data_IF_722070764508
#
_entry.id   IF_722070764508
#
_cell.length_a   1.000
_cell.length_b   1.000
_cell.length_c   1.000
_cell.angle_alpha   90.00
_cell.angle_beta   90.00
_cell.angle_gamma   90.00
#
_symmetry.space_group_name_H-M   'P 1'
#
loop_
_entity.id
_entity.type
_entity.pdbx_description
1 polymer ?
#
# COMPACT_ATOMS: atom_id res chain seq x y z
N UNK A 1 0.00 -6.82 -17.18
CA UNK A 1 -0.73 -7.65 -17.12
C UNK A 1 -1.61 -7.47 -15.69
N UNK A 2 -2.87 -7.87 -15.75
CA UNK A 2 -3.53 -7.80 -14.46
C UNK A 2 -2.99 -8.67 -13.28
N UNK A 3 -2.47 -8.37 -12.07
CA UNK A 3 -1.72 -9.44 -11.68
C UNK A 3 -2.65 -9.90 -10.12
N UNK A 4 -2.77 -10.85 -9.41
CA UNK A 4 -4.12 -11.20 -8.50
C UNK A 4 -3.38 -10.51 -6.92
N UNK A 5 -4.28 -10.17 -6.55
CA UNK A 5 -3.73 -9.00 -5.22
C UNK A 5 -4.25 -10.09 -4.01
N UNK A 6 -3.29 -10.28 -3.16
CA UNK A 6 -2.58 -10.97 -1.77
C UNK A 6 -3.64 -10.60 -0.97
N UNK A 7 -4.55 -11.06 -0.27
CA UNK A 7 -5.36 -10.75 0.95
C UNK A 7 -4.96 -11.20 2.21
N UNK A 8 -5.69 -10.63 3.14
CA UNK A 8 -5.34 -10.04 4.73
C UNK A 8 -4.91 -11.16 5.48
N UNK A 9 -4.10 -11.74 5.77
CA UNK A 9 -3.67 -13.45 6.62
C UNK A 9 -2.50 -13.89 5.66
N UNK A 10 -2.81 -13.92 4.56
CA UNK A 10 -1.10 -14.31 3.61
C UNK A 10 0.33 -13.62 4.19
N UNK A 11 0.91 -14.50 4.67
CA UNK A 11 2.34 -14.21 4.83
C UNK A 11 3.47 -13.13 4.09
N UNK A 12 3.13 -12.98 3.08
CA UNK A 12 3.67 -11.97 1.63
C UNK A 12 3.69 -10.67 2.54
N UNK A 13 2.63 -10.32 3.46
CA UNK A 13 1.85 -9.07 3.76
C UNK A 13 2.49 -8.62 4.99
N UNK A 14 3.44 -9.41 5.86
CA UNK A 14 3.96 -9.39 7.08
C UNK A 14 5.20 -9.46 6.56
N UNK A 15 5.46 -9.37 5.75
CA UNK A 15 7.56 -9.82 5.47
C UNK A 15 7.68 -8.08 5.15
N UNK A 16 8.90 -7.53 5.88
CA UNK A 16 9.56 -6.18 5.27
C UNK A 16 10.19 -6.85 3.99
N UNK A 17 9.77 -5.71 2.97
CA UNK A 17 10.79 -5.76 1.65
C UNK A 17 11.91 -5.16 1.60
N UNK A 18 12.23 -6.14 0.72
CA UNK A 18 14.09 -6.17 0.42
C UNK A 18 14.13 -5.04 -0.34
N UNK A 19 15.73 -4.72 -0.61
CA UNK A 19 15.82 -3.33 -1.67
C UNK A 19 15.98 -4.17 -2.86
N UNK A 20 16.09 -3.32 -3.91
CA UNK A 20 16.10 -4.08 -5.38
C UNK A 20 17.50 -3.18 -5.78
N UNK A 21 17.68 -3.41 -6.78
CA UNK A 21 19.23 -2.95 -7.93
C UNK A 21 18.31 -2.91 -9.34
N UNK A 22 18.71 -1.87 -9.93
CA UNK A 22 18.56 -1.21 -11.52
C UNK A 22 18.63 -2.78 -12.53
N UNK A 23 19.21 -3.97 -12.42
CA UNK A 23 18.99 -4.82 -12.74
C UNK A 23 18.56 -6.39 -12.20
N UNK A 24 17.31 -5.70 -11.63
CA UNK A 24 15.99 -7.04 -10.91
C UNK A 24 15.34 -7.22 -12.26
N UNK A 25 15.36 -8.02 -12.49
CA UNK A 25 14.22 -9.48 -13.50
C UNK A 25 13.40 -8.86 -14.02
N UNK A 26 12.99 -8.25 -14.95
CA UNK A 26 11.47 -7.84 -15.19
C UNK A 26 11.26 -6.85 -14.68
N UNK A 27 11.90 -6.06 -14.04
CA UNK A 27 11.29 -4.75 -13.38
C UNK A 27 10.17 -4.20 -13.98
N UNK A 28 10.33 -3.27 -15.52
CA UNK A 28 10.05 -2.58 -16.20
C UNK A 28 8.31 -3.30 -16.21
N UNK A 29 8.57 -4.40 -17.03
CA UNK A 29 6.93 -4.95 -17.02
C UNK A 29 6.48 -5.21 -15.53
N UNK A 30 7.11 -5.33 -14.68
CA UNK A 30 6.07 -5.59 -13.37
C UNK A 30 5.84 -4.03 -12.72
N UNK A 31 6.59 -3.20 -13.02
CA UNK A 31 6.16 -1.93 -12.38
C UNK A 31 4.97 -2.09 -13.48
N UNK A 32 5.12 -1.76 -14.93
CA UNK A 32 3.57 -1.72 -16.23
C UNK A 32 2.44 -2.47 -15.35
N UNK A 33 2.66 -3.38 -15.01
CA UNK A 33 1.59 -4.69 -14.55
C UNK A 33 0.69 -3.89 -13.02
N UNK A 34 1.75 -3.59 -12.33
CA UNK A 34 1.36 -3.36 -11.37
C UNK A 34 0.09 -2.04 -11.53
N UNK A 35 1.21 -1.03 -11.89
CA UNK A 35 -0.01 0.31 -12.66
C UNK A 35 -1.24 0.30 -13.09
N UNK A 36 -1.22 -1.24 -14.21
CA UNK A 36 -2.68 -1.97 -14.93
C UNK A 36 -3.75 -2.76 -13.55
N UNK A 37 -3.12 -3.12 -12.85
CA UNK A 37 -3.44 -4.21 -11.50
C UNK A 37 -4.14 -2.84 -11.04
N UNK A 38 -3.17 -2.02 -10.72
CA UNK A 38 -3.63 -0.73 -9.42
C UNK A 38 -5.26 0.10 -10.00
N UNK A 39 -5.04 0.36 -11.30
CA UNK A 39 -5.97 1.47 -11.79
C UNK A 39 -7.18 0.29 -11.54
N UNK A 40 -7.46 -1.27 -12.40
CA UNK A 40 -8.51 -2.14 -12.95
C UNK A 40 -9.36 -2.33 -11.35
N UNK A 41 -8.49 -2.24 -10.27
CA UNK A 41 -9.01 -2.94 -8.87
C UNK A 41 -9.31 -1.27 -8.00
N UNK A 42 -9.56 -0.29 -8.75
CA UNK A 42 -10.32 1.04 -8.38
C UNK A 42 -8.73 1.69 -6.87
N UNK A 43 -7.74 1.08 -7.29
CA UNK A 43 -6.91 1.97 -5.87
C UNK A 43 -6.12 2.81 -6.58
N UNK A 44 -5.59 3.87 -5.26
CA UNK A 44 -4.58 4.62 -5.83
C UNK A 44 -3.27 4.75 -5.69
N UNK A 45 -2.92 3.48 -4.31
CA UNK A 45 -1.47 2.84 -4.59
C UNK A 45 -2.03 1.29 -4.56
N UNK A 46 -0.74 0.86 -4.82
CA UNK A 46 -0.69 -0.47 -4.81
C UNK A 46 1.31 -0.81 -4.41
N UNK A 47 1.44 -1.35 -3.19
CA UNK A 47 2.75 -1.96 -3.11
C UNK A 47 2.93 -3.42 -3.86
N UNK A 48 4.35 -3.64 -3.51
CA UNK A 48 4.54 -5.43 -4.37
C UNK A 48 4.39 -6.21 -3.48
N UNK A 49 4.34 -6.17 -1.82
CA UNK A 49 4.13 -7.24 -0.91
C UNK A 49 2.29 -7.79 -1.54
N UNK A 50 1.51 -6.58 -1.89
CA UNK A 50 -0.15 -6.99 -2.23
C UNK A 50 -0.05 -7.66 -3.48
N UNK A 51 1.27 -7.78 -4.36
CA UNK A 51 0.80 -8.91 -5.62
C UNK A 51 1.94 -10.06 -5.42
N UNK A 52 2.19 -10.14 -4.02
CA UNK A 52 3.25 -11.08 -3.43
C UNK A 52 4.96 -11.25 -3.95
N UNK A 53 5.93 -9.96 -3.97
CA UNK A 53 6.84 -10.08 -3.65
C UNK A 53 7.33 -8.87 -2.60
N UNK A 54 7.75 -9.64 -1.86
CA UNK A 54 8.84 -8.92 -0.65
C UNK A 54 9.82 -7.78 -0.92
N UNK A 55 9.65 -7.55 -1.86
CA UNK A 55 10.31 -5.75 -2.12
C UNK A 55 10.19 -4.55 -2.07
N UNK A 56 10.89 -3.74 -1.89
CA UNK A 56 10.67 -2.11 -2.10
C UNK A 56 10.30 -1.36 -2.97
N UNK A 57 8.90 -1.72 -3.26
CA UNK A 57 8.41 -1.01 -4.73
C UNK A 57 6.94 -1.15 -4.62
N UNK A 58 6.49 0.50 -4.94
CA UNK A 58 5.02 0.85 -5.01
C UNK A 58 4.79 2.06 -5.84
N UNK A 59 3.82 1.91 -6.37
CA UNK A 59 3.45 2.55 -7.38
C UNK A 59 2.29 3.90 -6.72
N UNK A 60 2.08 4.83 -6.84
CA UNK A 60 1.00 5.84 -6.42
C UNK A 60 0.13 7.03 -7.77
N UNK A 61 -0.56 7.19 -7.61
CA UNK A 61 -1.83 7.88 -8.65
C UNK A 61 -2.76 8.67 -7.89
N UNK A 62 -2.04 9.44 -7.10
CA UNK A 62 -3.12 10.60 -6.83
C UNK A 62 -3.53 12.06 -7.20
N UNK A 63 -3.10 11.95 -8.28
CA UNK A 63 -3.76 13.26 -8.98
C UNK A 63 -5.42 13.06 -9.29
N UNK A 64 -5.97 12.38 -9.96
CA UNK A 64 -7.30 12.11 -9.43
C UNK A 64 -7.95 12.62 -8.35
N UNK A 65 -7.27 12.58 -7.09
CA UNK A 65 -7.79 13.18 -5.61
C UNK A 65 -7.47 14.73 -5.49
N UNK A 66 -7.03 15.19 -6.62
CA UNK A 66 -6.93 16.95 -6.94
C UNK A 66 -7.82 17.88 -6.35
N UNK A 67 -8.44 17.56 -7.13
CA UNK A 67 -10.45 18.19 -6.90
C UNK A 67 -10.47 18.34 -5.18
N UNK A 68 -10.52 17.59 -4.80
CA UNK A 68 -10.47 17.35 -2.89
C UNK A 68 -9.70 17.35 -2.23
N UNK A 69 -8.38 16.85 -2.72
CA UNK A 69 -7.01 16.86 -1.69
C UNK A 69 -5.73 18.27 -2.60
N UNK A 70 -5.78 19.28 -2.61
CA UNK A 70 -5.44 19.87 -3.81
C UNK A 70 -3.82 19.69 -3.85
N UNK A 71 -3.22 19.21 -2.63
CA UNK A 71 -1.57 18.76 -2.33
C UNK A 71 -1.05 17.32 -3.20
N UNK A 72 -2.45 16.93 -3.92
CA UNK A 72 -2.17 15.39 -4.68
C UNK A 72 -1.76 15.96 -5.94
N UNK A 73 -1.87 16.77 -6.34
CA UNK A 73 -1.75 17.45 -7.86
C UNK A 73 -0.83 16.94 -8.22
N UNK A 74 -0.61 16.23 -9.34
CA UNK A 74 0.42 15.47 -9.99
C UNK A 74 1.40 14.58 -9.49
N UNK A 75 0.84 13.98 -8.36
CA UNK A 75 1.04 12.71 -8.03
C UNK A 75 0.95 11.49 -8.18
N UNK A 76 1.99 11.14 -9.33
CA UNK A 76 2.16 9.86 -9.97
C UNK A 76 3.00 9.06 -10.32
N UNK A 77 3.88 8.23 -9.29
CA UNK A 77 5.27 8.25 -8.76
C UNK A 77 5.10 6.41 -8.49
N UNK A 78 6.55 6.19 -9.27
CA UNK A 78 7.12 4.75 -8.71
C UNK A 78 7.85 4.99 -7.43
N UNK A 79 8.12 4.27 -6.17
CA UNK A 79 9.13 4.23 -5.36
C UNK A 79 9.90 2.94 -5.29
N UNK A 80 11.16 3.31 -5.50
CA UNK A 80 12.12 2.15 -5.03
C UNK A 80 12.46 2.29 -4.03
N UNK A 81 13.40 1.45 -3.25
CA UNK A 81 14.06 1.28 -2.03
C UNK A 81 13.28 2.70 -1.36
N UNK A 82 12.40 3.12 -0.86
CA UNK A 82 12.06 3.76 -0.32
C UNK A 82 11.65 3.61 1.48
N UNK A 83 12.26 4.98 1.91
CA UNK A 83 12.93 5.54 3.15
C UNK A 83 12.28 6.65 3.81
N UNK A 84 11.06 6.82 4.92
CA UNK A 84 10.46 8.09 5.22
C UNK A 84 11.72 8.39 6.28
N UNK A 85 12.43 9.73 6.22
CA UNK A 85 13.36 9.97 7.11
C UNK A 85 12.95 11.10 8.20
N UNK A 86 12.02 11.52 7.67
CA UNK A 86 11.48 12.58 8.43
C UNK A 86 10.03 12.41 8.99
N UNK A 87 8.88 13.05 9.87
CA UNK A 87 7.58 13.02 10.00
C UNK A 87 7.59 14.01 11.09
N UNK A 88 6.25 14.67 10.59
CA UNK A 88 6.35 16.00 11.97
C UNK A 88 5.19 15.22 13.31
N UNK A 89 5.31 15.98 13.95
CA UNK A 89 4.66 15.42 15.13
C UNK A 89 3.18 15.80 15.34
N UNK A 90 2.39 16.96 14.13
CA UNK A 90 1.39 17.32 13.74
C UNK A 90 0.69 15.59 12.75
N UNK A 91 -0.50 15.46 13.35
CA UNK A 91 -1.28 14.34 13.17
C UNK A 91 -2.76 14.81 12.17
N UNK A 92 -3.30 14.01 11.39
CA UNK A 92 -4.63 13.79 10.47
C UNK A 92 -4.86 12.21 10.56
N UNK A 93 -6.12 12.88 11.13
CA UNK A 93 -7.09 11.20 11.03
C UNK A 93 -7.98 10.95 10.40
N UNK A 94 -7.79 10.59 9.55
CA UNK A 94 -8.85 10.28 8.52
C UNK A 94 -8.81 8.86 7.53
N UNK A 95 -10.16 8.24 7.02
CA UNK A 95 -10.63 7.38 6.82
C UNK A 95 -9.36 5.81 5.55
N UNK A 96 -8.81 5.37 5.86
CA UNK A 96 -8.33 4.13 4.94
C UNK A 96 -9.02 3.17 4.93
N UNK A 97 -8.68 2.38 3.87
CA UNK A 97 -9.24 0.95 2.97
C UNK A 97 -8.25 0.63 2.52
N UNK A 98 -7.95 -0.65 1.99
CA UNK A 98 -6.95 -1.06 1.45
C UNK A 98 -7.31 -2.15 0.38
N UNK A 99 -6.70 -2.22 -1.03
CA UNK A 99 -7.18 -3.52 -1.78
C UNK A 99 -6.85 -5.13 -1.20
N UNK A 100 -5.72 -5.00 -0.23
CA UNK A 100 -5.64 -6.40 0.45
C UNK A 100 -6.41 -6.72 1.54
N UNK A 101 -7.44 -5.61 1.95
CA UNK A 101 -8.44 -5.98 3.04
C UNK A 101 -9.89 -5.04 2.32
N UNK A 102 -10.41 -5.70 1.48
CA UNK A 102 -11.74 -4.96 0.85
C UNK A 102 -12.74 -5.04 1.55
N UNK A 103 -13.77 -4.35 1.71
CA UNK A 103 -14.47 -3.50 2.34
C UNK A 103 -14.61 -3.00 4.27
N UNK A 104 -13.45 -3.15 4.37
CA UNK A 104 -13.19 -2.34 5.40
C UNK A 104 -12.21 -0.89 5.23
N UNK A 105 -13.02 -0.34 5.83
CA UNK A 105 -12.10 1.38 6.29
C UNK A 105 -12.21 1.52 7.49
N UNK A 106 -11.64 2.10 7.76
CA UNK A 106 -10.94 2.88 9.33
C UNK A 106 -10.56 4.16 9.90
N UNK A 107 -10.67 4.74 10.25
CA UNK A 107 -9.97 5.97 10.88
C UNK A 107 -8.71 5.57 11.19
N UNK A 108 -7.88 6.41 10.95
CA UNK A 108 -6.37 5.93 11.10
C UNK A 108 -5.39 7.85 11.09
N UNK A 109 -5.14 7.51 12.42
CA UNK A 109 -4.30 8.72 12.96
C UNK A 109 -3.06 8.77 11.96
N UNK A 110 -2.09 9.31 11.14
CA UNK A 110 -0.54 9.47 10.55
C UNK A 110 -0.40 10.95 10.87
N UNK A 111 1.20 11.14 10.83
CA UNK A 111 1.94 12.17 10.65
C UNK A 111 1.45 13.00 9.68
N UNK A 112 1.03 14.49 9.47
CA UNK A 112 0.50 15.24 8.50
C UNK A 112 1.01 15.29 7.40
N UNK A 113 2.94 15.85 7.97
CA UNK A 113 3.81 15.64 7.06
C UNK A 113 4.71 15.12 7.19
N UNK A 114 5.64 14.05 5.54
CA UNK A 114 6.51 12.96 5.96
C UNK A 114 7.63 13.77 4.70
N UNK A 115 8.82 13.56 5.47
CA UNK A 115 10.31 13.54 3.94
C UNK A 115 10.53 11.79 3.75
N UNK A 116 10.24 11.90 2.79
CA UNK A 116 10.88 10.22 2.03
C UNK A 116 11.97 10.58 0.82
N UNK A 117 12.94 9.50 0.93
CA UNK A 117 14.27 9.20 0.32
C UNK A 117 13.51 7.90 -0.09
N UNK A 118 13.74 8.03 -2.47
CA UNK A 118 13.56 6.83 -2.65
C UNK A 118 14.21 6.65 -3.61
N UNK A 119 14.04 5.93 -4.87
CA UNK A 119 14.69 5.41 -6.14
C UNK A 119 13.53 5.87 -7.23
N UNK A 120 13.53 6.59 -8.20
CA UNK A 120 12.14 6.63 -9.50
C UNK A 120 12.26 5.16 -9.88
N UNK A 121 11.41 5.29 -11.51
CA UNK A 121 11.90 4.05 -12.05
C UNK A 121 12.85 3.87 -13.21
N UNK A 122 13.78 5.46 -12.72
CA UNK A 122 14.82 4.95 -13.73
C UNK A 122 16.28 5.21 -12.89
N UNK A 123 16.13 4.28 -11.85
CA UNK A 123 17.02 4.68 -10.25
C UNK A 123 17.88 5.73 -10.08
N UNK A 124 16.74 7.06 -10.55
CA UNK A 124 17.50 8.42 -9.86
C UNK A 124 17.08 8.81 -8.17
N UNK A 125 17.84 9.36 -7.60
CA UNK A 125 17.62 9.20 -6.41
C UNK A 125 16.22 10.74 -6.09
N UNK A 126 15.51 10.50 -5.10
CA UNK A 126 14.77 12.15 -4.63
C UNK A 126 14.64 11.86 -3.50
N UNK A 127 14.67 12.89 -2.63
CA UNK A 127 13.62 13.38 -1.16
C UNK A 127 13.34 14.53 -1.57
N UNK A 128 12.05 14.39 -0.96
CA UNK A 128 10.93 14.99 -1.08
C UNK A 128 9.85 14.87 0.30
N UNK A 129 9.54 16.38 -0.03
CA UNK A 129 8.31 16.39 1.59
C UNK A 129 6.88 16.41 1.09
N UNK A 130 5.84 15.55 1.46
CA UNK A 130 4.49 15.76 0.67
C UNK A 130 4.11 15.66 2.22
N UNK A 131 2.54 16.43 2.33
CA UNK A 131 1.39 16.88 3.22
C UNK A 131 -0.08 16.17 3.01
N UNK A 132 -0.77 16.60 4.04
CA UNK A 132 -2.28 15.69 4.08
C UNK A 132 -2.12 14.59 3.66
N UNK A 133 -3.53 14.28 1.97
CA UNK A 133 -3.51 13.07 1.76
C UNK A 133 -2.43 12.12 0.98
N UNK A 134 -1.49 13.48 0.40
CA UNK A 134 -0.85 13.02 -0.65
C UNK A 134 0.66 11.97 0.67
N UNK A 135 1.09 12.92 1.41
CA UNK A 135 1.41 11.95 2.86
C UNK A 135 1.03 10.85 3.25
N UNK A 136 -0.48 10.79 2.83
CA UNK A 136 -1.50 9.42 3.76
C UNK A 136 -1.03 8.53 2.98
N UNK A 137 -1.36 8.61 1.63
CA UNK A 137 -1.59 8.03 0.85
C UNK A 137 0.04 7.10 0.56
N UNK A 138 0.91 7.91 0.26
CA UNK A 138 2.49 7.37 0.60
C UNK A 138 2.61 6.41 1.73
N UNK A 139 2.32 7.04 2.58
CA UNK A 139 2.56 6.17 4.05
C UNK A 139 1.43 5.19 4.01
N UNK A 140 0.51 4.71 4.00
CA UNK A 140 -0.33 3.72 3.29
C UNK A 140 0.77 2.77 2.71
N UNK A 141 1.13 2.85 1.61
CA UNK A 141 2.19 1.77 0.63
C UNK A 141 3.67 1.69 1.55
N UNK A 142 4.15 2.57 2.05
CA UNK A 142 5.07 2.49 2.65
C UNK A 142 5.06 1.12 3.44
N UNK A 143 3.93 1.60 4.39
CA UNK A 143 3.59 0.22 5.68
C UNK A 143 3.21 -0.90 4.85
N UNK A 144 3.03 -1.41 3.87
CA UNK A 144 2.75 -2.37 3.06
C UNK A 144 4.47 -2.87 3.03
N UNK A 145 5.28 -2.21 2.47
CA UNK A 145 6.79 -2.50 2.21
C UNK A 145 7.58 -2.85 4.15
N UNK A 146 7.08 -2.33 4.53
CA UNK A 146 7.44 -3.03 6.12
C UNK A 146 6.42 -3.71 6.99
N UNK A 147 5.69 -4.75 5.96
CA UNK A 147 4.79 -5.54 6.82
C UNK A 147 4.07 -4.70 7.48
N UNK A 148 3.62 -3.82 7.43
CA UNK A 148 2.56 -3.07 8.13
C UNK A 148 0.98 -2.85 7.87
N UNK A 149 0.00 -2.98 8.36
CA UNK A 149 -1.39 -3.11 7.93
C UNK A 149 -1.86 -1.94 8.16
N UNK A 150 -2.55 -0.72 7.34
CA UNK A 150 -3.88 0.04 8.11
C UNK A 150 -3.88 0.00 9.75
N UNK A 151 -4.77 -1.24 9.71
CA UNK A 151 -5.49 -2.20 10.81
C UNK A 151 -4.65 -2.33 12.05
N UNK A 152 -3.35 -2.15 11.78
CA UNK A 152 -3.00 -2.68 13.03
C UNK A 152 -2.35 -1.01 13.89
N UNK A 153 -3.04 -0.01 13.27
CA UNK A 153 -2.72 1.10 13.57
C UNK A 153 -4.17 2.07 14.02
N UNK A 154 -5.59 1.57 14.02
CA UNK A 154 -6.48 1.85 14.23
C UNK A 154 -6.54 1.08 15.95
N UNK A 155 -7.50 2.17 16.51
CA UNK A 155 -7.86 2.22 17.87
C UNK A 155 -8.32 0.62 18.02
N UNK A 156 -8.11 0.01 19.34
CA UNK A 156 -8.17 -1.37 19.74
C UNK A 156 -9.54 -1.83 19.72
N UNK A 157 -10.42 -0.99 20.14
CA UNK A 157 -11.96 -1.40 20.03
C UNK A 157 -12.43 -1.58 18.33
N UNK A 158 -11.67 -0.85 17.54
CA UNK A 158 -11.77 -1.02 16.20
C UNK A 158 -11.19 -2.32 15.67
N UNK A 159 -10.72 -2.80 16.13
CA UNK A 159 -9.81 -3.53 15.60
C UNK A 159 -10.77 -5.35 16.28
N UNK A 160 -10.94 -4.76 17.45
CA UNK A 160 -12.49 -6.00 17.39
C UNK A 160 -13.44 -6.20 17.27
N UNK A 161 -13.69 -5.02 16.65
CA UNK A 161 -14.99 -4.86 15.60
C UNK A 161 -14.77 -5.54 14.61
N UNK A 162 -13.72 -5.34 13.92
CA UNK A 162 -13.70 -5.72 12.60
C UNK A 162 -12.97 -7.61 12.60
N UNK A 163 -12.64 -7.78 14.08
CA UNK A 163 -12.17 -9.22 14.20
C UNK A 163 -12.85 -10.55 13.13
N UNK A 164 -14.29 -10.16 13.40
CA UNK A 164 -15.02 -11.49 12.53
C UNK A 164 -14.89 -11.38 11.01
N UNK A 165 -14.78 -9.98 10.38
CA UNK A 165 -14.45 -10.16 8.97
C UNK A 165 -13.02 -10.17 8.51
N UNK A 166 -11.70 -9.92 9.13
CA UNK A 166 -10.66 -10.62 9.29
C UNK A 166 -10.82 -11.91 9.41
N UNK A 167 -11.39 -12.54 10.11
CA UNK A 167 -10.93 -13.95 10.63
C UNK A 167 -11.72 -14.99 8.64
N UNK A 168 -12.97 -14.20 8.38
CA UNK A 168 -13.60 -14.73 7.14
C UNK A 168 -12.77 -14.67 5.97
N UNK A 169 -11.93 -13.67 5.95
CA UNK A 169 -10.52 -13.02 5.23
C UNK A 169 -9.88 -14.10 4.94
N UNK A 170 -8.89 -14.05 5.73
CA UNK A 170 -8.29 -15.18 6.63
C UNK A 170 -8.74 -16.99 6.26
N UNK A 171 -10.19 -17.36 6.03
CA UNK A 171 -10.62 -18.16 5.30
C UNK A 171 -11.00 -18.50 4.13
N UNK A 172 -10.60 -17.64 3.20
CA UNK A 172 -10.73 -17.20 2.04
C UNK A 172 -12.02 -17.20 1.62
N UNK A 173 -12.65 -16.03 2.50
CA UNK A 173 -14.15 -16.25 2.07
C UNK A 173 -14.33 -14.36 1.72
N UNK A 174 -13.37 -14.11 0.71
CA UNK A 174 -13.18 -12.68 -0.13
C UNK A 174 -14.27 -12.76 -0.80
N UNK A 175 -14.72 -11.20 -1.12
CA UNK A 175 -15.25 -11.06 -2.26
C UNK A 175 -14.31 -9.64 -3.04
N UNK A 176 -14.43 -9.74 -3.99
CA UNK A 176 -13.46 -8.09 -4.78
C UNK A 176 -14.19 -8.72 -6.53
N UNK A 177 -13.86 -7.50 -7.23
CA UNK A 177 -14.31 -7.53 -8.69
C UNK A 177 -12.57 -8.01 -9.03
N UNK A 178 -11.64 -7.94 -8.72
CA UNK A 178 -10.33 -8.34 -9.03
C UNK A 178 -9.61 -10.03 -8.74
N UNK A 179 -9.05 -10.62 -9.17
CA UNK A 179 -8.21 -11.80 -8.94
C UNK A 179 -7.65 -11.45 -7.78
N UNK A 180 -7.96 -12.50 -6.54
CA UNK A 180 -7.25 -12.70 -5.14
C UNK A 180 -6.44 -13.54 -5.07
N UNK A 181 -5.54 -13.87 -4.06
CA UNK A 181 -4.76 -14.59 -3.54
C UNK A 181 -5.21 -14.57 -2.00
N UNK A 182 -5.49 -15.73 -1.23
CA UNK A 182 -6.22 -15.94 -0.07
C UNK A 182 -5.12 -16.54 0.62
N UNK A 183 -4.66 -16.43 1.92
CA UNK A 183 -3.78 -17.09 2.58
C UNK A 183 -4.12 -18.65 2.48
N UNK A 184 -2.96 -19.06 2.61
CA UNK A 184 -2.51 -20.95 2.90
C UNK A 184 -3.79 -21.17 3.54
N UNK A 185 -4.49 -22.12 3.30
CA UNK A 185 -5.41 -22.70 4.40
C UNK A 185 -4.52 -24.14 4.99
N UNK A 186 -4.58 -24.37 6.11
CA UNK A 186 -4.01 -25.69 6.78
C UNK A 186 -4.81 -27.02 6.26
N UNK A 187 -4.05 -27.56 5.89
CA UNK A 187 -4.56 -29.13 5.54
C UNK A 187 -5.03 -29.57 6.90
N UNK A 188 -6.26 -30.32 6.85
CA UNK A 188 -6.80 -31.10 8.71
C UNK A 188 -5.45 -31.96 8.34
#
# INVERSE_FOLDING_TARGET
>A
MKLPIYMYGHPVLREVGQDITADYEGLSTLIEDMWETMYFSDGIGLAAPQIGRAIRLFVIDADPMAETFPECKGLKQTFINARIVESSEDTLAENEGCLSIPGINEKVTRPATITIEYLNADFQPHRETYTGFAARVIQHEYDHIEGVLFIDKIATIRKQLIKGKLANMQKGKVSAHYRVVTAPQKRK
#
